data_IF_318840428298
#
_entry.id   IF_318840428298
#
_cell.length_a   1.000
_cell.length_b   1.000
_cell.length_c   1.000
_cell.angle_alpha   90.00
_cell.angle_beta   90.00
_cell.angle_gamma   90.00
#
_symmetry.space_group_name_H-M   'P 1'
#
loop_
_entity.id
_entity.type
_entity.pdbx_description
1 polymer ?
#
# COMPACT_ATOMS: atom_id res chain seq x y z
N UNK A 1 -30.21 16.05 -10.38
CA UNK A 1 -29.38 16.26 -11.31
C UNK A 1 -27.32 16.07 -10.30
N UNK A 2 -27.25 17.29 -9.28
CA UNK A 2 -26.59 17.56 -8.54
C UNK A 2 -25.95 16.22 -7.29
N UNK A 3 -27.20 15.74 -6.79
CA UNK A 3 -26.91 14.42 -5.74
C UNK A 3 -26.32 13.22 -6.30
N UNK A 4 -26.66 12.95 -7.59
CA UNK A 4 -25.94 11.64 -8.61
C UNK A 4 -24.83 12.05 -8.22
N UNK A 5 -23.95 12.76 -8.92
CA UNK A 5 -22.65 13.33 -8.80
C UNK A 5 -22.06 13.90 -7.94
N UNK A 6 -22.70 13.86 -6.70
CA UNK A 6 -21.82 13.71 -5.20
C UNK A 6 -21.65 12.32 -4.69
N UNK A 7 -22.82 11.45 -4.81
CA UNK A 7 -22.51 10.32 -4.49
C UNK A 7 -21.22 9.33 -5.54
N UNK A 8 -21.07 9.59 -6.47
CA UNK A 8 -20.13 9.74 -7.26
C UNK A 8 -18.75 9.44 -6.75
N UNK A 9 -18.47 10.53 -6.23
CA UNK A 9 -17.26 11.29 -4.99
C UNK A 9 -17.73 10.36 -4.16
N UNK A 10 -18.53 9.98 -3.15
CA UNK A 10 -18.21 9.44 -2.16
C UNK A 10 -17.99 7.52 -2.76
N UNK A 11 -18.68 7.19 -3.60
CA UNK A 11 -18.80 5.82 -3.67
C UNK A 11 -17.23 6.22 -3.65
N UNK A 12 -16.11 6.23 -4.49
CA UNK A 12 -15.08 6.17 -4.97
C UNK A 12 -14.20 6.79 -3.79
N UNK A 13 -14.96 7.58 -2.96
CA UNK A 13 -13.59 7.82 -1.48
C UNK A 13 -14.04 6.53 -0.84
N UNK A 14 -15.09 6.17 -0.70
CA UNK A 14 -15.16 4.94 -0.15
C UNK A 14 -14.25 3.51 -0.29
N UNK A 15 -14.58 3.82 -1.66
CA UNK A 15 -13.49 3.00 -2.30
C UNK A 15 -12.37 2.88 -1.74
N UNK A 16 -12.02 3.60 -1.73
CA UNK A 16 -10.08 4.12 -1.78
C UNK A 16 -9.93 3.72 0.15
N UNK A 17 -11.28 3.73 0.79
CA UNK A 17 -11.02 3.22 2.13
C UNK A 17 -11.22 1.71 2.55
N UNK A 18 -11.93 0.99 1.27
CA UNK A 18 -11.77 -0.12 1.77
C UNK A 18 -10.41 -0.84 1.19
N UNK A 19 -9.97 -0.29 -0.09
CA UNK A 19 -8.83 -0.64 -0.76
C UNK A 19 -7.39 -0.43 -0.09
N UNK A 20 -7.27 0.74 1.30
CA UNK A 20 -6.50 0.70 2.04
C UNK A 20 -6.72 -0.34 3.03
N UNK A 21 -7.63 -0.83 3.40
CA UNK A 21 -7.89 -1.97 4.51
C UNK A 21 -7.42 -3.43 4.05
N UNK A 22 -8.06 -3.46 2.74
CA UNK A 22 -7.33 -4.46 2.02
C UNK A 22 -6.08 -4.70 2.06
N UNK A 23 -5.60 -3.63 1.25
CA UNK A 23 -4.08 -3.68 1.30
C UNK A 23 -3.36 -4.05 2.89
N UNK A 24 -3.87 -3.14 3.94
CA UNK A 24 -3.58 -3.42 5.24
C UNK A 24 -2.92 -5.06 5.62
N UNK A 25 -3.98 -5.44 5.12
CA UNK A 25 -5.01 -6.80 5.90
C UNK A 25 -3.88 -7.88 4.91
N UNK A 26 -3.64 -7.91 3.86
CA UNK A 26 -2.60 -8.39 2.73
C UNK A 26 -1.57 -8.66 3.15
N UNK A 27 -1.00 -7.19 3.41
CA UNK A 27 0.49 -6.77 3.77
C UNK A 27 0.59 -7.57 5.05
N UNK A 28 0.13 -7.63 6.58
CA UNK A 28 -0.02 -8.56 7.44
C UNK A 28 0.24 -10.12 7.07
N UNK A 29 -0.64 -10.55 6.40
CA UNK A 29 -0.73 -11.88 5.92
C UNK A 29 0.29 -12.23 5.35
N UNK A 30 0.84 -11.52 4.36
CA UNK A 30 2.28 -12.05 3.92
C UNK A 30 3.35 -11.83 5.22
N UNK A 31 3.80 -10.69 5.61
CA UNK A 31 4.44 -10.39 6.63
C UNK A 31 4.36 -11.61 7.49
N UNK A 32 3.44 -11.85 8.21
CA UNK A 32 3.34 -13.61 8.71
C UNK A 32 3.74 -14.76 8.50
N UNK A 33 3.10 -14.76 6.85
CA UNK A 33 3.66 -16.18 6.13
C UNK A 33 5.54 -15.53 5.78
N UNK A 34 6.10 -15.03 5.94
CA UNK A 34 7.30 -14.52 5.68
C UNK A 34 8.36 -15.08 6.74
N UNK A 35 7.67 -14.76 8.46
CA UNK A 35 8.25 -14.74 9.65
C UNK A 35 7.84 -16.11 9.49
N UNK A 36 6.69 -16.71 9.42
CA UNK A 36 6.67 -18.63 9.70
C UNK A 36 7.64 -19.06 8.91
N UNK A 37 7.85 -18.71 7.53
CA UNK A 37 9.10 -19.55 6.81
C UNK A 37 10.40 -19.40 7.10
N UNK A 38 10.69 -18.17 8.01
CA UNK A 38 11.78 -17.67 8.40
C UNK A 38 11.97 -18.92 10.24
N UNK A 39 11.16 -18.82 10.67
CA UNK A 39 11.05 -19.70 11.63
C UNK A 39 11.15 -21.26 11.57
N UNK A 40 10.27 -21.65 10.35
CA UNK A 40 10.57 -23.04 9.73
C UNK A 40 12.34 -23.41 9.67
N UNK A 41 12.61 -22.82 8.70
CA UNK A 41 14.22 -22.49 8.12
C UNK A 41 15.07 -22.41 9.28
N UNK A 42 14.66 -21.63 10.34
CA UNK A 42 15.50 -22.06 11.71
C UNK A 42 15.48 -23.28 12.33
N UNK A 43 14.52 -23.66 12.75
CA UNK A 43 14.02 -24.75 13.19
C UNK A 43 15.10 -25.80 12.72
N UNK A 44 14.54 -26.18 11.19
CA UNK A 44 15.28 -27.25 10.13
C UNK A 44 16.75 -26.83 10.15
N UNK A 45 17.46 -26.02 10.12
CA UNK A 45 18.93 -25.57 9.97
C UNK A 45 19.43 -26.12 11.55
N UNK A 46 18.78 -26.06 12.89
CA UNK A 46 18.84 -26.34 14.29
C UNK A 46 18.92 -27.72 14.61
N UNK A 47 17.74 -28.50 13.89
CA UNK A 47 17.58 -29.83 13.71
C UNK A 47 19.07 -30.26 13.20
N UNK A 48 19.40 -29.65 11.86
CA UNK A 48 20.68 -30.70 11.43
C UNK A 48 21.58 -30.46 11.74
N UNK A 49 22.14 -28.84 12.76
CA UNK A 49 23.10 -28.65 13.21
C UNK A 49 23.10 -29.66 14.53
N UNK A 50 22.69 -29.87 15.32
CA UNK A 50 22.16 -30.60 16.35
C UNK A 50 22.70 -32.14 15.99
N UNK A 51 22.18 -32.75 14.75
CA UNK A 51 22.48 -33.87 14.32
C UNK A 51 23.97 -34.18 14.08
N UNK A 52 24.36 -33.06 13.22
CA UNK A 52 26.28 -33.40 13.22
C UNK A 52 26.83 -33.14 14.41
N UNK A 53 26.34 -32.24 15.22
CA UNK A 53 26.98 -32.01 16.60
C UNK A 53 27.12 -33.59 17.22
N UNK A 54 25.25 -34.62 17.56
CA UNK A 54 25.85 -35.40 18.18
C UNK A 54 26.45 -36.30 17.37
N UNK A 55 26.48 -36.34 15.98
CA UNK A 55 27.37 -37.41 15.04
C UNK A 55 28.88 -37.16 15.34
N UNK A 56 29.43 -36.27 15.77
CA UNK A 56 30.60 -36.03 15.72
C UNK A 56 30.85 -36.32 16.62
N UNK A 57 30.43 -36.25 18.21
CA UNK A 57 30.75 -36.71 19.66
C UNK A 57 30.23 -38.22 19.43
N UNK A 58 29.56 -38.87 19.00
CA UNK A 58 29.52 -40.47 18.46
C UNK A 58 30.77 -40.90 17.90
N UNK A 59 31.30 -39.95 17.03
CA UNK A 59 32.46 -40.27 16.30
C UNK A 59 33.33 -40.13 17.19
N UNK A 60 33.65 -38.88 17.82
CA UNK A 60 34.55 -39.22 18.65
C UNK A 60 35.11 -40.13 19.61
N UNK A 61 33.98 -40.42 20.49
CA UNK A 61 33.55 -41.52 21.12
C UNK A 61 34.17 -42.80 20.97
N UNK A 62 33.72 -43.01 19.88
CA UNK A 62 34.37 -44.54 19.27
C UNK A 62 35.70 -44.56 19.07
N UNK A 63 36.24 -43.64 18.62
CA UNK A 63 38.04 -43.56 17.96
C UNK A 63 39.03 -43.75 19.16
N UNK A 64 39.51 -44.91 19.45
CA UNK A 64 40.44 -45.29 20.46
C UNK A 64 41.92 -44.76 19.88
N UNK A 65 41.65 -43.75 20.05
CA UNK A 65 43.09 -42.43 19.90
C UNK A 65 43.62 -42.27 21.20
N UNK A 66 45.25 -42.16 21.63
CA UNK A 66 45.77 -41.85 22.94
C UNK A 66 45.49 -40.83 23.23
N UNK A 67 44.90 -40.54 24.69
CA UNK A 67 44.27 -39.61 24.91
C UNK A 67 44.72 -38.11 24.76
N UNK A 68 46.16 -38.09 24.76
CA UNK A 68 46.32 -36.70 24.49
C UNK A 68 47.90 -36.67 23.48
N UNK A 69 47.38 -35.76 22.17
CA UNK A 69 48.48 -35.81 21.19
C UNK A 69 48.31 -34.88 19.77
N UNK A 70 48.82 -34.62 19.24
CA UNK A 70 48.48 -33.35 18.42
C UNK A 70 47.88 -34.20 16.93
N UNK A 71 47.46 -35.35 16.87
CA UNK A 71 46.98 -35.95 15.85
C UNK A 71 45.55 -36.11 16.33
N UNK A 72 45.32 -35.82 17.81
CA UNK A 72 43.87 -36.00 18.44
C UNK A 72 43.20 -34.34 18.47
N UNK A 73 43.96 -33.52 18.79
CA UNK A 73 43.61 -31.79 18.90
C UNK A 73 43.17 -31.80 17.08
N UNK A 74 44.39 -32.43 16.16
CA UNK A 74 44.47 -32.09 14.93
C UNK A 74 42.71 -32.81 14.32
N UNK A 75 42.22 -33.93 14.60
CA UNK A 75 41.46 -34.41 14.23
C UNK A 75 40.03 -33.59 14.95
N UNK A 76 40.04 -33.46 16.23
CA UNK A 76 38.59 -32.88 17.06
C UNK A 76 38.53 -31.29 16.27
N UNK A 77 39.13 -30.48 16.14
CA UNK A 77 39.53 -29.17 15.23
C UNK A 77 38.96 -29.52 13.89
N UNK A 78 39.74 -30.40 13.40
CA UNK A 78 38.83 -31.12 11.99
C UNK A 78 37.32 -31.35 11.99
N UNK A 79 36.70 -31.84 12.74
CA UNK A 79 35.09 -32.08 13.06
C UNK A 79 34.57 -31.08 13.74
N UNK A 80 35.28 -29.89 14.94
CA UNK A 80 34.86 -28.68 14.89
C UNK A 80 34.47 -27.89 14.18
N UNK A 81 35.72 -27.87 12.68
CA UNK A 81 35.47 -27.10 11.75
C UNK A 81 34.05 -27.08 10.45
N UNK A 82 33.79 -28.69 10.55
CA UNK A 82 33.00 -29.37 9.83
C UNK A 82 31.55 -28.97 10.53
N UNK A 83 31.04 -28.99 11.58
CA UNK A 83 30.22 -28.12 12.62
C UNK A 83 30.04 -26.24 12.28
N UNK A 84 30.69 -25.64 12.17
CA UNK A 84 30.96 -24.20 11.98
C UNK A 84 31.20 -24.16 10.46
N UNK A 85 31.08 -24.59 10.09
CA UNK A 85 30.99 -24.35 8.36
C UNK A 85 29.13 -24.88 8.17
N UNK A 86 28.81 -25.89 8.24
CA UNK A 86 27.52 -26.15 8.62
C UNK A 86 26.69 -24.67 9.27
N UNK A 87 27.00 -24.41 10.19
CA UNK A 87 26.18 -23.32 11.36
C UNK A 87 26.27 -22.31 10.36
N UNK A 88 27.42 -21.60 9.80
CA UNK A 88 27.81 -20.53 8.80
C UNK A 88 27.17 -20.93 7.81
N UNK A 89 27.05 -21.74 7.11
CA UNK A 89 26.19 -22.08 5.86
C UNK A 89 24.41 -21.52 6.06
N UNK A 90 24.08 -22.07 7.17
CA UNK A 90 22.67 -22.11 7.79
C UNK A 90 22.51 -20.45 7.84
N UNK A 91 23.21 -20.09 8.36
CA UNK A 91 22.94 -18.56 8.94
C UNK A 91 23.11 -17.43 7.57
N UNK A 92 24.04 -18.07 6.91
CA UNK A 92 24.12 -16.88 5.30
C UNK A 92 22.45 -17.09 4.66
N UNK A 93 22.12 -18.77 4.47
CA UNK A 93 20.83 -19.19 4.07
C UNK A 93 19.66 -18.56 4.82
N UNK A 94 19.69 -18.15 5.67
CA UNK A 94 18.74 -17.33 6.44
C UNK A 94 18.64 -16.01 6.49
N UNK A 95 19.80 -14.85 6.48
CA UNK A 95 20.69 -13.78 5.78
C UNK A 95 19.89 -13.24 4.54
N UNK A 96 20.06 -14.29 3.38
CA UNK A 96 19.43 -14.68 2.36
C UNK A 96 17.97 -14.53 2.00
N UNK A 97 17.14 -15.17 3.14
CA UNK A 97 15.33 -15.49 2.89
C UNK A 97 15.60 -14.04 4.08
N UNK A 98 15.82 -13.68 4.64
CA UNK A 98 15.61 -11.84 5.79
C UNK A 98 15.81 -11.44 4.06
N UNK A 99 16.64 -11.12 3.61
CA UNK A 99 17.00 -10.11 2.39
C UNK A 99 16.01 -10.39 1.58
N UNK A 100 15.76 -11.35 0.71
CA UNK A 100 14.94 -11.14 0.16
C UNK A 100 13.45 -11.22 0.50
N UNK A 101 12.76 -11.42 1.64
CA UNK A 101 11.43 -11.35 2.21
C UNK A 101 11.46 -9.58 2.08
N UNK A 102 12.47 -9.17 2.78
CA UNK A 102 12.45 -7.45 3.18
C UNK A 102 12.85 -6.65 1.65
N UNK A 103 12.93 -7.18 0.54
CA UNK A 103 13.07 -7.10 -0.68
C UNK A 103 11.60 -6.72 -0.97
N UNK A 104 10.96 -8.06 -1.40
CA UNK A 104 9.41 -8.50 -0.94
C UNK A 104 8.31 -7.19 -1.08
N UNK A 105 8.94 -7.36 0.31
CA UNK A 105 8.13 -6.57 1.07
C UNK A 105 8.28 -5.00 0.68
N UNK A 106 9.26 -4.69 0.39
CA UNK A 106 9.66 -3.40 -0.33
C UNK A 106 8.70 -2.98 -1.06
N UNK A 107 9.07 -3.75 -2.24
CA UNK A 107 8.34 -3.93 -3.48
C UNK A 107 6.50 -3.75 -3.60
N UNK A 108 6.13 -4.68 -2.84
CA UNK A 108 5.03 -4.46 -2.42
C UNK A 108 4.51 -3.25 -1.92
N UNK A 109 4.93 -2.57 -0.89
CA UNK A 109 4.95 -1.73 -0.83
C UNK A 109 4.53 -0.57 -1.41
N UNK A 110 5.85 -0.36 -2.53
CA UNK A 110 6.07 0.45 -3.33
C UNK A 110 4.53 0.43 -4.30
N UNK A 111 4.23 -0.29 -5.01
CA UNK A 111 3.75 -0.13 -5.64
C UNK A 111 1.89 -0.49 -4.91
N UNK A 112 1.09 -1.00 -3.58
CA UNK A 112 0.70 -0.17 -3.11
C UNK A 112 0.41 0.99 -2.80
N UNK A 113 1.58 2.09 -2.31
CA UNK A 113 1.18 2.89 -2.62
C UNK A 113 1.45 3.90 -3.64
N UNK A 114 1.72 3.42 -4.86
CA UNK A 114 1.52 3.93 -6.22
C UNK A 114 0.09 3.61 -6.56
N UNK A 115 -0.91 2.41 -6.27
CA UNK A 115 -2.22 2.54 -6.39
C UNK A 115 -2.96 3.14 -5.81
N UNK A 116 -2.74 3.27 -4.62
CA UNK A 116 -3.48 4.40 -4.08
C UNK A 116 -3.12 6.22 -3.77
N UNK A 117 -2.37 6.10 -4.52
CA UNK A 117 -1.85 7.36 -5.15
C UNK A 117 -2.74 7.78 -6.28
N UNK A 118 -2.96 6.73 -7.38
CA UNK A 118 -3.78 7.06 -8.32
C UNK A 118 -5.26 7.15 -7.90
N UNK A 119 -5.35 5.96 -7.43
CA UNK A 119 -7.09 5.97 -6.82
C UNK A 119 -7.57 7.57 -6.54
N UNK A 120 -6.32 7.98 -5.24
CA UNK A 120 -6.66 9.29 -4.62
C UNK A 120 -6.90 10.61 -5.89
N UNK A 121 -5.74 10.47 -7.07
CA UNK A 121 -5.25 11.36 -8.23
C UNK A 121 -7.19 10.69 -8.65
N UNK A 122 -7.62 10.22 -9.27
CA UNK A 122 -8.90 9.85 -9.61
C UNK A 122 -9.63 10.59 -8.65
N UNK A 123 -9.87 10.28 -7.90
CA UNK A 123 -11.47 11.21 -6.61
C UNK A 123 -10.86 12.37 -7.78
N UNK A 124 -10.00 13.16 -6.75
CA UNK A 124 -9.69 14.10 -7.46
C UNK A 124 -10.40 14.82 -8.64
N UNK A 125 -9.95 14.09 -9.62
CA UNK A 125 -10.17 14.39 -11.15
C UNK A 125 -11.81 14.43 -11.21
N UNK A 126 -12.52 13.25 -10.84
CA UNK A 126 -14.05 13.39 -10.61
C UNK A 126 -14.65 14.30 -9.68
N UNK A 127 -14.15 14.74 -8.94
CA UNK A 127 -13.96 15.61 -7.98
C UNK A 127 -14.88 17.12 -8.60
N UNK A 128 -13.06 17.30 -9.29
CA UNK A 128 -13.29 18.42 -9.85
C UNK A 128 -14.44 18.74 -11.31
N UNK A 129 -14.63 17.70 -12.00
CA UNK A 129 -15.23 17.56 -12.94
C UNK A 129 -17.11 17.90 -12.77
N UNK A 130 -17.11 17.01 -11.52
CA UNK A 130 -18.92 17.33 -10.18
C UNK A 130 -18.93 18.78 -10.30
N UNK A 131 -17.47 19.47 -9.58
CA UNK A 131 -17.84 21.05 -9.27
C UNK A 131 -17.51 21.83 -10.41
N UNK A 132 -17.21 21.51 -11.62
CA UNK A 132 -17.21 22.69 -12.67
C UNK A 132 -18.99 22.27 -13.55
N UNK A 133 -19.06 21.01 -13.20
CA UNK A 133 -20.71 20.67 -13.58
C UNK A 133 -21.26 21.45 -13.25
N UNK A 134 -21.65 21.78 -11.85
CA UNK A 134 -22.25 22.36 -10.47
C UNK A 134 -21.91 23.58 -10.74
N UNK A 135 -20.95 24.31 -11.21
CA UNK A 135 -21.07 25.24 -11.05
C UNK A 135 -21.24 26.21 -12.38
N UNK A 136 -21.14 25.07 -13.58
CA UNK A 136 -21.99 25.76 -15.01
C UNK A 136 -23.53 25.83 -15.09
N UNK A 137 -24.36 24.70 -14.02
CA UNK A 137 -25.53 24.79 -14.05
C UNK A 137 -26.27 25.95 -13.12
N UNK A 138 -25.43 26.28 -11.96
CA UNK A 138 -25.52 27.12 -11.04
C UNK A 138 -25.65 28.81 -11.64
N UNK A 139 -24.07 28.73 -12.41
CA UNK A 139 -23.76 29.84 -13.40
C UNK A 139 -25.38 30.68 -14.52
N UNK A 140 -25.53 29.22 -15.06
CA UNK A 140 -26.73 29.01 -16.28
C UNK A 140 -27.91 29.66 -15.48
N UNK A 141 -28.38 29.34 -14.66
CA UNK A 141 -29.76 29.41 -13.94
C UNK A 141 -29.85 30.52 -13.48
N UNK A 142 -28.35 31.31 -13.01
CA UNK A 142 -28.22 32.75 -12.70
C UNK A 142 -28.45 33.74 -13.74
N UNK A 143 -27.48 33.40 -14.55
CA UNK A 143 -28.15 34.40 -15.92
C UNK A 143 -29.21 34.21 -16.71
N UNK A 144 -29.87 33.03 -16.73
CA UNK A 144 -31.22 33.09 -17.14
C UNK A 144 -32.40 34.37 -16.39
N UNK A 145 -32.28 33.91 -14.67
CA UNK A 145 -32.64 34.70 -14.29
C UNK A 145 -32.67 36.00 -14.65
N UNK A 146 -31.21 36.60 -14.41
CA UNK A 146 -30.96 37.99 -14.39
C UNK A 146 -31.12 38.56 -15.98
N UNK A 147 -31.23 37.75 -16.96
CA UNK A 147 -31.78 38.13 -18.35
C UNK A 147 -33.14 38.50 -18.44
N UNK A 148 -33.95 38.06 -17.49
CA UNK A 148 -34.92 37.55 -17.60
C UNK A 148 -35.42 39.03 -16.49
N UNK A 149 -35.14 39.57 -15.50
CA UNK A 149 -34.82 40.66 -15.11
C UNK A 149 -34.35 41.67 -15.60
N UNK A 150 -33.66 41.87 -16.28
CA UNK A 150 -33.33 43.54 -17.32
C UNK A 150 -34.12 42.83 -18.49
N UNK A 151 -34.70 42.07 -19.04
CA UNK A 151 -36.09 41.94 -20.03
C UNK A 151 -37.04 42.62 -19.07
N UNK A 152 -37.82 42.32 -18.29
CA UNK A 152 -38.63 42.80 -17.55
C UNK A 152 -38.76 44.34 -17.30
N UNK A 153 -37.50 44.82 -16.77
CA UNK A 153 -37.25 46.22 -16.24
C UNK A 153 -37.00 47.36 -17.58
N UNK A 154 -36.21 46.53 -18.64
CA UNK A 154 -36.37 47.28 -19.85
C UNK A 154 -38.06 47.53 -20.76
N UNK A 155 -38.82 46.61 -20.45
CA UNK A 155 -40.51 46.54 -21.13
C UNK A 155 -40.89 47.82 -19.88
N UNK A 156 -40.62 47.61 -18.69
CA UNK A 156 -41.79 48.83 -18.11
C UNK A 156 -40.66 49.96 -18.12
N UNK A 157 -39.88 49.95 -18.32
CA UNK A 157 -39.51 51.36 -18.44
C UNK A 157 -39.81 52.16 -19.60
N UNK A 158 -39.83 50.88 -21.01
CA UNK A 158 -40.58 51.63 -22.42
C UNK A 158 -42.12 51.85 -22.04
N UNK A 159 -42.70 51.12 -20.98
CA UNK A 159 -44.25 51.75 -20.52
C UNK A 159 -44.34 52.65 -19.92
N UNK A 160 -43.35 52.80 -18.92
CA UNK A 160 -43.35 54.65 -17.75
C UNK A 160 -43.13 55.51 -19.12
N UNK A 161 -42.40 55.15 -20.20
CA UNK A 161 -42.35 56.42 -20.99
C UNK A 161 -43.29 56.65 -21.75
N UNK A 162 -43.83 55.73 -22.31
CA UNK A 162 -45.23 56.22 -22.85
C UNK A 162 -46.11 56.86 -22.33
N UNK A 163 -46.52 56.08 -21.03
CA UNK A 163 -47.38 56.48 -19.93
C UNK A 163 -46.99 58.10 -19.63
N UNK A 164 -46.14 58.38 -19.17
CA UNK A 164 -45.64 59.46 -19.03
C UNK A 164 -45.90 60.88 -20.39
N UNK A 165 -45.56 60.17 -21.35
CA UNK A 165 -45.49 61.39 -22.78
C UNK A 165 -47.05 61.23 -23.09
N UNK A 166 -47.96 60.36 -22.58
CA UNK A 166 -49.56 59.99 -22.59
C UNK A 166 -49.95 61.48 -21.50
N UNK A 167 -49.66 61.28 -20.96
CA UNK A 167 -50.06 62.09 -19.50
C UNK A 167 -49.28 63.10 -19.30
N UNK A 168 -48.57 64.10 -20.31
CA UNK A 168 -47.63 65.04 -20.61
C UNK A 168 -48.82 66.05 -21.95
N UNK A 169 -49.83 65.06 -22.66
CA UNK A 169 -50.21 65.59 -24.00
C UNK A 169 -51.68 65.44 -23.47
N UNK A 170 -52.03 65.16 -22.10
CA UNK A 170 -52.97 65.35 -21.55
C UNK A 170 -53.52 66.84 -20.65
#
# INVERSE_FOLDING_TARGET
EGKGNVEKVQERVARIQQLKEALREESQLEYNKAQEQRRQLKEDHGRLIQEEVEKMERDLAQEQLPTEGPQRELLLLTRERQVLVLRMEALRAEAQQAERDLQDQYHRHQAELHCLREESLQVFRVFRQVSEEQRKISEGRYRSVLLEAVQDAIYLSAQNQQLQADNKQL
#
